data_IF_867026190757
#
_entry.id   IF_867026190757
#
_cell.length_a   1.000
_cell.length_b   1.000
_cell.length_c   1.000
_cell.angle_alpha   90.00
_cell.angle_beta   90.00
_cell.angle_gamma   90.00
#
_symmetry.space_group_name_H-M   'P 1'
#
loop_
_entity.id
_entity.type
_entity.pdbx_description
1 polymer ?
#
# COMPACT_ATOMS: atom_id res chain seq x y z
N UNK A 1 -10.55 9.13 -2.88
CA UNK A 1 -12.00 8.52 -3.64
C UNK A 1 -13.69 8.82 -4.08
N UNK A 2 -13.93 9.98 -3.51
CA UNK A 2 -14.82 10.84 -4.09
C UNK A 2 -14.68 11.52 -5.45
N UNK A 3 -13.52 12.02 -5.66
CA UNK A 3 -13.25 13.12 -6.56
C UNK A 3 -12.74 12.00 -7.85
N UNK A 4 -12.91 10.51 -7.23
CA UNK A 4 -12.45 9.85 -8.97
C UNK A 4 -13.81 9.36 -9.61
N UNK A 5 -14.58 9.46 -8.39
CA UNK A 5 -16.33 8.79 -8.73
C UNK A 5 -16.68 9.54 -9.44
N UNK A 6 -17.69 8.81 -10.81
CA UNK A 6 -17.53 9.36 -11.63
C UNK A 6 -16.58 10.16 -12.80
N UNK A 7 -15.04 9.64 -12.66
CA UNK A 7 -14.11 10.58 -13.48
C UNK A 7 -14.50 9.77 -15.12
N UNK A 8 -14.13 10.35 -16.30
CA UNK A 8 -14.35 10.20 -17.09
C UNK A 8 -12.91 10.08 -18.21
N UNK A 9 -12.32 8.69 -18.45
CA UNK A 9 -11.12 8.31 -18.88
C UNK A 9 -11.14 8.23 -20.36
N UNK A 10 -10.30 9.72 -21.71
CA UNK A 10 -10.85 9.64 -22.83
C UNK A 10 -9.97 8.37 -23.25
N UNK A 11 -10.68 7.96 -25.03
CA UNK A 11 -9.72 7.23 -25.35
C UNK A 11 -8.23 8.32 -25.88
N UNK A 12 -7.25 7.53 -25.59
CA UNK A 12 -6.27 7.76 -25.62
C UNK A 12 -4.81 8.31 -24.68
N UNK A 13 -6.41 8.51 -23.58
CA UNK A 13 -5.76 9.79 -22.24
C UNK A 13 -4.66 8.78 -21.19
N UNK A 14 -3.74 9.67 -21.04
CA UNK A 14 -3.37 9.08 -19.26
C UNK A 14 -3.80 9.14 -18.37
N UNK A 15 -4.51 8.51 -17.96
CA UNK A 15 -5.10 8.60 -16.51
C UNK A 15 -4.07 9.29 -15.12
N UNK A 16 -3.82 10.52 -14.32
CA UNK A 16 -2.98 10.58 -13.61
C UNK A 16 -3.79 11.03 -11.90
N UNK A 17 -3.64 9.56 -10.86
CA UNK A 17 -4.10 10.12 -10.14
C UNK A 17 -3.68 11.08 -9.17
N UNK A 18 -2.33 11.69 -9.45
CA UNK A 18 -1.87 12.97 -8.40
C UNK A 18 -2.67 14.23 -9.05
N UNK A 19 -2.81 14.29 -10.31
CA UNK A 19 -3.52 15.56 -11.21
C UNK A 19 -5.09 15.64 -10.51
N UNK A 20 -5.94 14.47 -10.57
CA UNK A 20 -7.02 14.20 -10.20
C UNK A 20 -7.43 14.40 -8.93
N UNK A 21 -6.19 14.02 -7.60
CA UNK A 21 -6.19 14.25 -6.43
C UNK A 21 -6.34 15.70 -6.51
N UNK A 22 -5.14 16.45 -6.97
CA UNK A 22 -4.57 18.02 -6.58
C UNK A 22 -3.90 17.92 -5.24
N UNK A 23 -3.66 18.99 -5.13
CA UNK A 23 -3.25 19.49 -3.62
C UNK A 23 -3.66 18.73 -2.45
N UNK A 24 -2.93 17.68 -1.37
CA UNK A 24 -3.67 16.82 -0.45
C UNK A 24 -3.06 17.72 0.97
N UNK A 25 -4.23 18.17 1.27
CA UNK A 25 -4.10 18.79 2.82
C UNK A 25 -5.39 18.90 3.35
N UNK A 26 -5.21 19.04 4.72
CA UNK A 26 -6.49 19.13 5.33
C UNK A 26 -7.42 20.25 5.05
N UNK A 27 -7.18 21.38 4.59
CA UNK A 27 -8.28 21.70 4.19
C UNK A 27 -8.87 21.42 2.83
N UNK A 28 -8.25 20.55 2.42
CA UNK A 28 -8.88 19.66 0.62
C UNK A 28 -9.40 18.49 1.31
N UNK A 29 -9.94 18.18 2.46
CA UNK A 29 -10.63 17.29 2.98
C UNK A 29 -10.12 16.25 3.40
N UNK A 30 -8.82 16.19 3.32
CA UNK A 30 -7.56 14.97 3.80
C UNK A 30 -7.62 14.66 5.18
N UNK A 31 -7.76 13.67 5.63
CA UNK A 31 -7.58 12.91 6.71
C UNK A 31 -6.04 12.99 7.73
N UNK A 32 -6.17 13.14 8.41
CA UNK A 32 -4.78 12.83 9.33
C UNK A 32 -4.60 11.16 9.18
N UNK A 33 -3.42 10.06 8.83
CA UNK A 33 -3.34 9.20 8.78
C UNK A 33 -1.49 8.54 8.96
N UNK A 34 -1.35 7.40 9.37
CA UNK A 34 -0.22 7.05 9.02
C UNK A 34 0.47 7.27 8.03
N UNK A 35 1.82 7.94 7.83
CA UNK A 35 2.46 7.90 6.18
C UNK A 35 3.78 7.00 6.58
N UNK A 36 4.64 7.15 5.28
CA UNK A 36 5.44 6.10 5.33
C UNK A 36 6.85 7.65 5.46
N UNK A 37 7.79 8.49 5.72
CA UNK A 37 8.30 9.19 5.77
C UNK A 37 9.82 8.42 6.24
N UNK A 38 10.65 8.82 5.46
CA UNK A 38 12.46 8.01 5.63
C UNK A 38 12.33 6.38 6.44
N UNK A 39 12.50 6.19 8.03
CA UNK A 39 12.76 4.82 8.11
C UNK A 39 11.78 4.47 9.42
N UNK A 40 10.90 6.01 9.15
CA UNK A 40 9.83 5.47 10.49
C UNK A 40 8.24 5.70 9.66
N UNK A 41 6.87 5.14 10.14
CA UNK A 41 5.32 5.33 10.45
C UNK A 41 5.23 6.90 11.10
N UNK A 42 4.88 7.80 10.19
CA UNK A 42 4.55 9.32 10.87
C UNK A 42 3.14 9.68 11.12
N UNK A 43 2.57 10.35 11.50
CA UNK A 43 1.39 11.45 11.51
C UNK A 43 1.32 12.18 10.24
N UNK A 44 0.56 12.29 9.05
CA UNK A 44 0.49 12.99 8.19
C UNK A 44 -0.59 12.89 7.23
N UNK A 45 -0.97 14.00 6.48
CA UNK A 45 -1.98 14.31 6.39
C UNK A 45 -2.41 13.12 4.46
N UNK A 46 -3.21 12.59 4.48
CA UNK A 46 -3.26 11.69 3.24
C UNK A 46 -4.21 10.29 3.81
N UNK A 47 -4.51 10.04 4.72
CA UNK A 47 -4.80 8.96 4.94
C UNK A 47 -6.11 8.16 3.98
N UNK A 48 -5.37 6.93 4.02
CA UNK A 48 -6.16 5.86 2.80
C UNK A 48 -5.98 6.27 1.66
N UNK A 49 -5.38 7.10 0.90
CA UNK A 49 -4.77 7.64 -0.39
C UNK A 49 -4.31 6.00 -1.37
N UNK A 50 -3.05 5.96 -0.57
CA UNK A 50 -2.70 4.69 -0.95
C UNK A 50 -3.34 3.60 -1.36
N UNK A 51 -4.38 2.97 -0.49
CA UNK A 51 -5.06 2.27 -0.42
C UNK A 51 -6.30 2.06 -1.88
N UNK A 52 -6.53 3.68 -1.98
CA UNK A 52 -7.36 3.71 -3.20
C UNK A 52 -6.42 3.76 -4.35
N UNK A 53 -5.50 4.38 -4.20
CA UNK A 53 -3.93 4.11 -5.77
C UNK A 53 -3.61 2.70 -5.80
N UNK A 54 -3.64 2.06 -4.65
CA UNK A 54 -3.58 0.47 -4.63
C UNK A 54 -4.58 -0.77 -5.56
N UNK A 55 -6.08 -0.05 -4.57
CA UNK A 55 -7.09 -0.58 -5.48
C UNK A 55 -6.99 -0.26 -7.20
N UNK A 56 -7.31 0.76 -7.57
CA UNK A 56 -7.60 1.71 -8.75
C UNK A 56 -6.06 0.85 -9.67
N UNK A 57 -4.81 0.89 -9.24
CA UNK A 57 -3.86 0.35 -9.70
C UNK A 57 -4.01 -1.58 -10.09
N UNK A 58 -4.85 -2.26 -9.29
CA UNK A 58 -5.26 -3.27 -9.42
C UNK A 58 -6.38 -3.56 -10.44
N UNK A 59 -7.31 -2.46 -10.50
CA UNK A 59 -8.74 -2.46 -11.82
C UNK A 59 -8.05 -2.24 -12.76
N UNK A 60 -6.97 -1.12 -12.89
CA UNK A 60 -6.07 -0.91 -14.36
C UNK A 60 -5.61 -2.25 -14.61
N UNK A 61 -4.98 -3.11 -13.60
CA UNK A 61 -3.94 -3.69 -14.26
C UNK A 61 -4.40 -5.04 -14.52
N UNK A 62 -5.84 -5.40 -14.29
CA UNK A 62 -6.87 -6.48 -14.34
C UNK A 62 -8.14 -5.88 -15.42
N UNK A 63 -8.00 -4.88 -15.74
CA UNK A 63 -8.59 -4.28 -16.96
C UNK A 63 -7.70 -4.60 -18.23
N UNK A 64 -6.04 -5.05 -18.06
CA UNK A 64 -5.38 -4.70 -19.20
C UNK A 64 -5.10 -3.65 -19.88
N UNK A 65 -4.94 -2.55 -18.73
CA UNK A 65 -4.92 -1.25 -19.70
C UNK A 65 -3.20 -1.06 -19.70
N UNK A 66 -2.45 -0.61 -20.12
CA UNK A 66 -0.95 0.17 -19.66
C UNK A 66 -0.96 0.56 -18.69
N UNK A 67 0.06 0.17 -17.68
CA UNK A 67 0.26 1.04 -16.51
C UNK A 67 1.69 1.64 -17.29
N UNK A 68 1.26 3.08 -16.69
CA UNK A 68 2.27 4.12 -17.12
C UNK A 68 3.87 4.15 -16.36
N UNK A 69 2.84 4.49 -15.34
CA UNK A 69 3.70 4.63 -13.62
C UNK A 69 2.86 3.92 -12.65
N UNK A 70 4.07 3.45 -11.94
CA UNK A 70 3.62 2.07 -10.52
C UNK A 70 4.71 2.52 -10.17
N UNK A 71 4.56 2.91 -8.25
CA UNK A 71 5.77 2.39 -7.68
C UNK A 71 5.21 1.77 -6.77
N UNK A 72 5.65 0.80 -5.86
CA UNK A 72 5.69 -0.26 -4.50
C UNK A 72 5.53 0.69 -3.88
N UNK A 73 5.21 0.37 -2.42
CA UNK A 73 5.88 1.15 -0.91
C UNK A 73 7.05 0.33 -0.66
N UNK A 74 7.49 0.96 0.28
CA UNK A 74 9.06 1.11 0.78
C UNK A 74 9.42 -0.22 1.47
N UNK A 75 8.26 -0.69 2.30
CA UNK A 75 8.11 -2.19 2.79
C UNK A 75 6.86 -3.04 2.20
N UNK A 76 6.47 -4.19 2.96
CA UNK A 76 5.66 -4.87 3.08
C UNK A 76 4.51 -4.02 3.93
N UNK A 77 3.41 -4.15 3.05
CA UNK A 77 1.99 -3.65 3.93
C UNK A 77 0.66 -4.74 3.68
N UNK A 78 1.12 -5.73 4.83
CA UNK A 78 0.46 -6.97 4.67
C UNK A 78 -1.03 -6.41 4.37
N UNK A 79 -2.03 -5.59 5.20
CA UNK A 79 -3.31 -5.50 4.90
C UNK A 79 -3.53 -5.39 3.07
N UNK A 80 -2.72 -5.18 2.15
CA UNK A 80 -2.62 -5.14 0.90
C UNK A 80 -3.10 -6.91 0.17
N UNK A 81 -2.40 -7.61 1.18
CA UNK A 81 -2.51 -9.30 0.79
C UNK A 81 -3.55 -10.03 1.23
N UNK A 82 -4.39 -9.07 2.02
CA UNK A 82 -5.34 -9.99 2.55
C UNK A 82 -6.67 -9.99 1.05
N UNK A 83 -7.08 -11.37 1.53
CA UNK A 83 -8.45 -11.75 0.62
C UNK A 83 -9.54 -11.15 1.03
N UNK A 84 -10.84 -11.50 0.72
CA UNK A 84 -12.31 -10.95 1.33
C UNK A 84 -12.31 -12.13 2.78
N UNK A 85 -11.87 -12.97 2.94
CA UNK A 85 -11.68 -13.49 4.26
C UNK A 85 -10.94 -13.33 5.11
N UNK A 86 -9.76 -12.52 4.78
CA UNK A 86 -9.27 -11.60 6.10
C UNK A 86 -7.98 -12.54 5.53
N UNK A 87 -8.11 -13.84 5.25
CA UNK A 87 -6.74 -14.36 5.13
C UNK A 87 -6.10 -13.61 4.09
N UNK A 88 -4.08 -14.06 4.49
CA UNK A 88 -3.07 -13.51 3.94
C UNK A 88 -2.49 -14.48 2.64
N UNK A 89 -3.24 -13.95 1.72
CA UNK A 89 -2.20 -14.84 0.39
C UNK A 89 -0.96 -13.64 -0.25
N UNK A 90 0.03 -14.98 -0.10
CA UNK A 90 1.48 -14.34 -0.76
C UNK A 90 1.28 -13.51 -2.03
N UNK A 91 0.81 -14.52 -2.90
CA UNK A 91 0.74 -14.12 -4.30
C UNK A 91 0.14 -12.47 -4.68
N UNK A 92 -0.44 -11.87 -3.57
CA UNK A 92 -0.65 -10.73 -4.01
C UNK A 92 0.03 -9.68 -3.18
N UNK A 93 1.95 -10.08 -2.35
CA UNK A 93 3.25 -9.24 -2.89
C UNK A 93 3.53 -8.90 -3.78
N UNK A 94 3.88 -7.49 -4.03
CA UNK A 94 4.13 -6.65 -5.10
C UNK A 94 2.78 -6.28 -6.20
N UNK A 95 1.24 -6.34 -5.67
CA UNK A 95 0.32 -5.80 -6.55
C UNK A 95 -0.27 -4.67 -4.87
N UNK A 96 0.99 -3.66 -5.49
CA UNK A 96 0.59 -1.89 -4.26
C UNK A 96 0.88 -0.95 -5.08
N UNK A 97 0.32 0.00 -5.07
CA UNK A 97 0.98 1.31 -6.06
C UNK A 97 0.58 2.27 -4.83
N UNK A 98 1.66 2.95 -4.11
CA UNK A 98 1.58 4.03 -3.39
C UNK A 98 1.86 5.25 -4.25
N UNK A 99 1.46 6.62 -3.49
CA UNK A 99 1.07 7.74 -4.89
C UNK A 99 1.86 8.97 -3.33
N UNK A 100 2.63 9.80 -3.51
CA UNK A 100 2.82 10.71 -2.55
C UNK A 100 2.99 12.17 -3.48
N UNK A 101 1.66 13.00 -3.57
CA UNK A 101 1.99 13.90 -4.44
C UNK A 101 2.34 15.08 -4.04
N UNK A 102 3.63 15.78 -4.81
CA UNK A 102 2.94 15.39 -6.60
C UNK A 102 4.42 14.44 -7.15
N UNK A 103 5.25 14.10 -5.78
CA UNK A 103 6.63 13.76 -6.21
C UNK A 103 6.53 12.40 -6.67
N UNK A 104 5.30 11.20 -6.30
CA UNK A 104 4.95 10.10 -6.72
C UNK A 104 3.97 9.44 -6.98
N UNK A 105 3.53 8.77 -8.45
CA UNK A 105 2.52 8.51 -8.94
C UNK A 105 2.00 7.44 -9.30
N UNK A 106 0.55 6.97 -9.52
CA UNK A 106 -0.20 6.05 -10.17
C UNK A 106 -0.60 6.59 -11.58
N UNK A 107 -0.55 6.05 -12.88
CA UNK A 107 -0.57 6.45 -14.00
C UNK A 107 -1.13 5.42 -15.08
N UNK A 108 -2.23 5.10 -15.95
CA UNK A 108 -2.52 4.19 -16.72
C UNK A 108 -3.50 4.58 -17.84
N UNK A 109 -2.95 4.24 -18.76
CA UNK A 109 -3.84 4.41 -20.34
C UNK A 109 -4.30 4.03 -20.63
N UNK A 110 -5.65 4.77 -21.29
CA UNK A 110 -6.68 4.19 -21.70
C UNK A 110 -6.56 4.09 -23.21
N UNK A 111 -5.74 2.93 -23.87
CA UNK A 111 -5.67 2.62 -24.94
C UNK A 111 -6.79 2.37 -26.19
N UNK A 112 -8.02 2.35 -25.20
CA UNK A 112 -9.50 1.42 -25.86
C UNK A 112 -9.54 2.92 -27.13
N UNK A 113 -10.65 2.92 -28.09
CA UNK A 113 -11.16 3.53 -29.00
C UNK A 113 -12.82 3.95 -28.01
N UNK A 114 -13.00 3.70 -26.57
CA UNK A 114 -14.28 4.00 -26.05
C UNK A 114 -13.75 4.98 -24.21
N UNK A 115 -14.39 5.26 -23.83
CA UNK A 115 -14.54 5.59 -22.43
C UNK A 115 -14.61 5.03 -21.48
N UNK A 116 -13.79 5.26 -20.46
CA UNK A 116 -13.83 4.76 -19.32
C UNK A 116 -14.48 5.31 -18.38
N UNK A 117 -15.40 4.81 -18.30
CA UNK A 117 -16.19 5.92 -16.90
C UNK A 117 -15.76 5.38 -15.23
N UNK A 118 -15.09 5.88 -14.17
CA UNK A 118 -14.46 5.36 -12.88
C UNK A 118 -15.96 5.58 -11.77
N UNK A 119 -16.14 4.05 -11.24
CA UNK A 119 -16.62 4.08 -10.65
C UNK A 119 -16.10 4.20 -9.20
N UNK A 120 -16.10 4.72 -7.85
CA UNK A 120 -15.46 4.16 -6.71
C UNK A 120 -16.45 3.86 -5.44
N UNK A 121 -16.54 3.32 -4.72
CA UNK A 121 -17.37 3.03 -3.48
C UNK A 121 -16.64 2.69 -2.36
N UNK A 122 -16.32 3.26 -1.81
CA UNK A 122 -16.30 3.23 -0.14
C UNK A 122 -17.01 2.88 0.92
N UNK A 123 -16.70 1.07 1.63
CA UNK A 123 -17.63 0.88 2.75
C UNK A 123 -16.84 0.73 4.23
N UNK A 124 -16.70 2.02 4.62
CA UNK A 124 -16.12 2.21 6.15
C UNK A 124 -16.41 1.43 7.46
N UNK A 125 -17.81 0.83 6.87
CA UNK A 125 -17.93 -0.37 8.35
C UNK A 125 -17.29 -1.57 7.86
N UNK A 126 -17.09 -2.11 6.80
CA UNK A 126 -16.44 -3.70 6.55
C UNK A 126 -15.06 -3.14 6.05
N UNK A 127 -14.59 -2.40 5.60
CA UNK A 127 -12.66 -1.40 5.70
C UNK A 127 -12.93 -1.66 3.88
N UNK A 128 -13.32 -1.95 3.27
CA UNK A 128 -12.90 -1.90 1.53
C UNK A 128 -13.33 -0.97 0.63
N UNK A 129 -12.66 -0.87 -0.21
CA UNK A 129 -12.73 -0.16 -1.64
C UNK A 129 -13.19 -1.18 -2.70
N UNK A 130 -13.79 -0.30 -3.45
CA UNK A 130 -14.32 -1.30 -4.50
C UNK A 130 -13.73 0.09 -6.18
N UNK A 131 -13.73 -0.43 -6.83
CA UNK A 131 -12.98 0.39 -8.03
C UNK A 131 -13.81 -0.48 -9.05
N UNK A 132 -14.61 0.06 -10.28
CA UNK A 132 -15.47 -0.18 -11.33
C UNK A 132 -15.51 0.81 -12.30
N UNK A 133 -14.65 -0.34 -13.52
CA UNK A 133 -14.32 0.57 -14.93
C UNK A 133 -15.45 0.01 -15.53
N UNK A 134 -16.47 1.28 -16.21
CA UNK A 134 -17.71 0.24 -17.05
C UNK A 134 -16.64 1.35 -18.49
N UNK A 135 -16.75 0.43 -19.49
CA UNK A 135 -16.71 0.56 -20.66
C UNK A 135 -16.89 -0.13 -21.76
N UNK A 136 -16.54 -0.52 -22.97
CA UNK A 136 -16.94 -0.90 -24.18
C UNK A 136 -16.04 -2.09 -23.93
N UNK A 137 -16.12 -3.52 -24.16
CA UNK A 137 -15.43 -4.41 -24.25
C UNK A 137 -14.60 -4.21 -25.33
N UNK A 138 -13.32 -4.36 -25.51
CA UNK A 138 -12.49 -4.59 -26.99
C UNK A 138 -12.09 -5.90 -26.89
N UNK A 139 -12.70 -6.87 -26.43
CA UNK A 139 -12.22 -8.31 -25.94
C UNK A 139 -10.94 -8.70 -25.39
N UNK A 140 -10.33 -7.77 -24.84
CA UNK A 140 -9.01 -8.02 -24.17
C UNK A 140 -9.18 -9.33 -22.67
N UNK A 141 -8.17 -9.95 -22.49
CA UNK A 141 -7.88 -10.79 -21.56
C UNK A 141 -6.25 -10.74 -21.15
N UNK A 142 -6.38 -10.85 -19.67
CA UNK A 142 -5.33 -10.59 -19.00
C UNK A 142 -4.75 -12.36 -17.91
N UNK A 143 -3.70 -12.58 -18.46
CA UNK A 143 -3.13 -13.27 -17.64
C UNK A 143 -1.93 -12.76 -16.81
N UNK A 144 -1.61 -13.38 -15.70
CA UNK A 144 -0.38 -13.12 -14.75
C UNK A 144 -0.15 -14.05 -14.06
N UNK A 145 1.23 -13.79 -13.72
CA UNK A 145 2.05 -14.77 -12.39
C UNK A 145 3.03 -13.91 -11.62
N UNK A 146 3.25 -14.60 -10.39
CA UNK A 146 4.17 -13.93 -9.75
C UNK A 146 4.70 -14.74 -8.83
N UNK A 147 6.10 -14.33 -8.69
CA UNK A 147 7.45 -15.47 -7.85
C UNK A 147 6.40 -15.18 -5.97
N UNK A 148 5.83 -14.53 -5.58
CA UNK A 148 5.44 -14.03 -4.48
C UNK A 148 6.89 -13.57 -3.62
N UNK A 149 6.41 -13.63 -2.25
CA UNK A 149 7.59 -12.97 -1.43
C UNK A 149 9.17 -13.76 -1.75
N UNK A 150 10.39 -13.34 -2.44
CA UNK A 150 11.66 -14.62 -2.54
C UNK A 150 12.92 -13.25 -1.71
N UNK A 151 13.66 -14.25 -1.73
CA UNK A 151 14.69 -13.28 -1.10
C UNK A 151 14.77 -12.66 0.11
N UNK A 152 13.89 -13.55 1.24
CA UNK A 152 13.32 -12.99 2.57
C UNK A 152 14.48 -12.55 3.25
N UNK A 153 14.15 -11.02 3.40
CA UNK A 153 14.78 -10.46 4.99
C UNK A 153 14.45 -10.11 6.02
N UNK A 154 15.70 -10.68 7.34
CA UNK A 154 14.56 -10.60 8.76
C UNK A 154 14.69 -8.71 8.83
N UNK A 155 13.31 -8.64 9.80
CA UNK A 155 13.56 -7.02 10.33
C UNK A 155 14.92 -7.03 11.43
N UNK A 156 14.91 -5.94 11.22
CA UNK A 156 16.41 -4.88 11.89
C UNK A 156 16.04 -5.40 13.64
N UNK A 157 16.58 -5.30 14.67
CA UNK A 157 16.26 -5.03 15.88
C UNK A 157 14.75 -3.84 16.22
N UNK A 158 13.90 -4.39 16.83
CA UNK A 158 13.21 -3.51 17.64
C UNK A 158 13.86 -2.33 17.87
N UNK A 159 13.65 -0.98 17.60
CA UNK A 159 13.58 0.27 18.06
C UNK A 159 13.04 1.12 19.03
N UNK A 160 13.51 1.33 20.70
CA UNK A 160 13.41 1.89 21.12
C UNK A 160 13.39 3.36 21.51
N UNK A 161 12.67 4.13 21.82
CA UNK A 161 12.16 5.73 21.94
C UNK A 161 11.63 5.89 23.16
N UNK A 162 12.65 7.17 23.83
CA UNK A 162 11.52 7.61 24.82
C UNK A 162 10.98 8.34 24.21
N UNK A 163 9.48 8.74 24.99
CA UNK A 163 8.64 9.82 24.31
C UNK A 163 8.05 10.95 25.63
N UNK A 164 8.56 11.76 26.08
CA UNK A 164 8.20 12.79 26.95
C UNK A 164 6.66 13.15 27.11
N UNK A 165 6.29 13.03 25.74
CA UNK A 165 4.68 13.14 25.84
C UNK A 165 3.23 12.09 26.34
N UNK A 166 4.69 10.86 26.37
CA UNK A 166 3.87 9.83 26.77
C UNK A 166 4.08 9.46 28.66
N UNK A 167 2.95 9.26 29.27
CA UNK A 167 2.90 8.94 30.67
C UNK A 167 3.57 7.64 31.39
N UNK A 168 3.96 7.89 32.21
CA UNK A 168 5.49 7.04 33.23
C UNK A 168 4.35 5.27 32.99
N UNK A 169 4.96 4.49 32.69
CA UNK A 169 4.19 3.18 32.20
C UNK A 169 3.30 2.85 30.83
N UNK A 170 3.84 4.17 30.15
CA UNK A 170 2.72 3.77 28.67
C UNK A 170 3.95 3.12 27.29
N UNK A 171 3.52 2.47 26.68
CA UNK A 171 4.26 2.01 26.05
C UNK A 171 3.35 1.74 24.94
N UNK A 172 4.00 2.29 23.48
CA UNK A 172 3.28 2.60 21.82
C UNK A 172 3.85 2.36 21.35
N UNK A 173 3.74 1.16 20.31
CA UNK A 173 3.81 0.07 19.14
C UNK A 173 3.29 1.69 17.89
N UNK A 174 4.51 1.88 17.23
CA UNK A 174 4.19 2.71 15.99
C UNK A 174 4.39 2.53 14.66
N UNK A 175 5.79 1.26 14.93
CA UNK A 175 5.88 0.38 13.25
C UNK A 175 5.65 -1.33 14.10
N UNK A 176 5.61 -1.86 13.12
CA UNK A 176 5.36 -3.15 13.18
C UNK A 176 6.97 -3.97 12.05
N UNK A 177 7.38 -4.85 12.78
CA UNK A 177 8.43 -5.64 11.97
C UNK A 177 7.54 -6.35 11.26
N UNK A 178 8.39 -6.16 10.14
CA UNK A 178 8.09 -6.96 8.58
C UNK A 178 9.15 -7.10 7.52
N UNK A 179 9.30 -8.53 7.18
CA UNK A 179 10.22 -9.38 6.24
C UNK A 179 10.30 -8.38 5.00
N UNK A 180 11.64 -8.60 4.52
CA UNK A 180 11.58 -7.37 3.62
C UNK A 180 11.60 -8.81 2.44
N UNK A 181 11.99 -8.29 1.09
CA UNK A 181 12.71 -9.52 -0.12
C UNK A 181 11.91 -8.74 -1.05
N UNK A 182 12.25 -9.75 -2.08
CA UNK A 182 11.61 -9.23 -3.81
C UNK A 182 10.65 -9.61 -4.24
N UNK A 183 10.14 -9.71 -5.25
CA UNK A 183 8.82 -9.73 -6.18
C UNK A 183 8.93 -9.18 -7.12
N UNK A 184 8.79 -10.72 -8.25
CA UNK A 184 8.32 -10.47 -9.65
C UNK A 184 7.04 -10.67 -10.26
N UNK A 185 6.42 -9.71 -11.23
CA UNK A 185 5.44 -9.79 -11.15
C UNK A 185 5.14 -10.12 -12.81
N UNK A 186 4.48 -10.76 -13.50
CA UNK A 186 4.39 -11.10 -14.82
C UNK A 186 3.27 -10.48 -15.46
N UNK A 187 2.72 -9.56 -15.97
CA UNK A 187 1.39 -9.61 -16.72
C UNK A 187 1.27 -9.90 -18.23
N UNK A 188 0.75 -10.47 -18.80
CA UNK A 188 0.34 -10.70 -20.39
C UNK A 188 -1.24 -10.29 -20.63
N UNK A 189 -1.55 -9.26 -21.55
CA UNK A 189 -2.67 -8.86 -22.32
C UNK A 189 -2.53 -9.26 -23.47
N UNK A 190 -3.96 -9.70 -24.28
CA UNK A 190 -4.09 -10.63 -25.44
C UNK A 190 -5.25 -9.78 -25.57
N UNK A 191 -5.55 -9.69 -27.25
CA UNK A 191 -6.90 -9.25 -27.82
C UNK A 191 -6.61 -10.72 -28.94
N UNK A 192 -7.74 -10.96 -29.42
CA UNK A 192 -8.07 -11.87 -30.72
C UNK A 192 -7.11 -12.61 -30.78
N UNK A 193 -6.05 -13.33 -29.19
CA UNK A 193 -5.45 -14.29 -29.73
C UNK A 193 -3.60 -13.40 -29.68
N UNK A 194 -3.72 -12.48 -29.82
CA UNK A 194 -2.65 -11.70 -30.31
C UNK A 194 -2.03 -10.90 -28.88
N UNK A 195 -0.78 -11.21 -28.86
CA UNK A 195 -0.09 -10.72 -27.38
C UNK A 195 0.09 -8.65 -27.93
N UNK A 196 -1.12 -8.09 -26.91
CA UNK A 196 -0.98 -6.52 -26.76
C UNK A 196 0.50 -6.63 -25.94
N UNK A 197 0.75 -6.58 -24.91
CA UNK A 197 1.21 -6.35 -23.45
C UNK A 197 2.08 -7.60 -22.77
N UNK A 198 3.43 -6.85 -22.36
CA UNK A 198 4.02 -8.18 -21.68
C UNK A 198 4.57 -7.17 -20.25
N UNK A 199 4.23 -6.81 -19.41
CA UNK A 199 4.72 -6.32 -18.35
C UNK A 199 5.55 -6.62 -17.35
N UNK A 200 6.67 -6.74 -17.06
CA UNK A 200 7.42 -7.56 -15.39
C UNK A 200 7.57 -6.20 -14.38
N UNK A 201 7.15 -6.29 -13.48
CA UNK A 201 6.89 -5.35 -12.31
C UNK A 201 7.84 -6.09 -11.22
N UNK A 202 8.83 -5.34 -11.11
CA UNK A 202 9.97 -5.33 -9.97
C UNK A 202 9.35 -5.03 -8.71
N UNK A 203 9.59 -5.63 -7.43
CA UNK A 203 9.46 -5.06 -6.01
C UNK A 203 10.50 -5.19 -5.42
N UNK A 204 10.73 -4.77 -4.55
CA UNK A 204 12.19 -5.04 -3.45
C UNK A 204 11.53 -4.32 -2.56
N UNK A 205 11.01 -4.60 -1.41
CA UNK A 205 10.76 -4.26 -0.14
C UNK A 205 11.93 -4.03 0.62
N UNK A 206 12.12 -3.71 1.35
CA UNK A 206 13.08 -3.29 2.58
C UNK A 206 12.31 -3.97 3.44
N UNK A 207 13.25 -4.72 4.47
CA UNK A 207 13.22 -4.94 5.99
C UNK A 207 13.01 -4.13 6.96
N UNK A 208 11.59 -4.29 7.32
CA UNK A 208 11.14 -3.30 8.16
C UNK A 208 11.19 -2.89 9.62
N UNK A 209 11.81 -2.69 10.50
CA UNK A 209 12.14 -2.65 12.05
C UNK A 209 10.70 -2.19 12.89
N UNK A 210 10.41 -2.98 13.87
CA UNK A 210 9.19 -2.39 14.83
C UNK A 210 9.92 -1.41 15.41
N UNK A 211 9.16 -0.12 15.71
CA UNK A 211 9.08 0.76 16.73
C UNK A 211 8.22 1.36 17.97
N UNK A 212 9.03 1.46 18.85
CA UNK A 212 8.13 1.59 20.40
C UNK A 212 8.54 2.75 21.26
N UNK A 213 7.43 3.47 21.32
CA UNK A 213 8.00 4.61 22.28
C UNK A 213 7.48 4.35 23.62
N UNK A 214 8.01 4.83 24.80
CA UNK A 214 7.81 4.53 25.83
C UNK A 214 7.84 5.84 26.73
N UNK A 215 7.43 6.16 27.57
CA UNK A 215 6.87 7.28 28.60
C UNK A 215 8.34 7.30 29.72
N UNK A 216 8.40 8.34 30.18
CA UNK A 216 10.30 8.42 30.86
C UNK A 216 9.73 7.29 32.42
N UNK A 217 10.76 6.95 33.12
CA UNK A 217 11.30 6.04 33.92
C UNK A 217 10.23 5.24 33.61
N UNK A 218 9.60 5.01 32.95
CA UNK A 218 8.65 3.21 32.43
C UNK A 218 9.61 1.95 32.59
N UNK A 219 9.29 1.49 33.84
CA UNK A 219 9.62 -0.07 34.35
C UNK A 219 9.79 -1.04 32.59
N UNK A 220 10.77 -1.66 32.92
CA UNK A 220 10.94 -2.56 31.61
C UNK A 220 11.37 -2.26 30.41
N UNK A 221 11.78 -1.38 30.42
CA UNK A 221 11.61 -0.44 29.16
C UNK A 221 12.94 0.48 29.03
N UNK A 222 14.19 0.16 28.24
CA UNK A 222 13.85 -0.58 26.72
C UNK A 222 13.98 -2.56 27.50
N UNK A 223 13.25 -3.29 27.15
CA UNK A 223 13.68 -4.49 27.39
C UNK A 223 14.91 -5.43 27.36
N UNK A 224 15.21 -5.88 27.81
CA UNK A 224 16.86 -6.41 28.19
C UNK A 224 16.30 -8.00 26.72
N UNK A 225 15.33 -8.43 27.14
CA UNK A 225 15.44 -9.73 26.05
C UNK A 225 14.20 -9.63 25.74
N UNK A 226 13.97 -8.36 24.16
CA UNK A 226 12.17 -8.70 23.65
C UNK A 226 11.69 -9.80 23.08
N UNK A 227 10.63 -10.02 23.20
CA UNK A 227 9.78 -11.53 22.29
C UNK A 227 9.56 -10.86 21.29
N UNK A 228 9.64 -11.75 19.92
CA UNK A 228 10.11 -11.03 18.80
C UNK A 228 8.67 -11.15 18.47
N UNK A 229 7.81 -11.80 18.73
CA UNK A 229 6.37 -11.82 18.55
C UNK A 229 5.26 -10.58 19.30
N UNK A 230 6.34 -9.87 20.51
CA UNK A 230 4.96 -8.70 21.34
C UNK A 230 6.84 -7.56 21.45
N UNK A 231 6.85 -7.05 20.33
CA UNK A 231 9.01 -6.09 20.95
C UNK A 231 8.52 -5.22 21.66
N UNK A 232 7.41 -4.74 22.08
CA UNK A 232 7.29 -3.30 22.47
C UNK A 232 6.74 -4.22 24.14
N UNK A 233 6.14 -5.10 24.52
CA UNK A 233 5.80 -5.53 25.92
C UNK A 233 7.47 -5.26 26.62
N UNK A 234 7.33 -4.28 28.02
CA UNK A 234 8.28 -4.21 28.64
C UNK A 234 8.53 -5.55 29.68
N UNK A 235 9.67 -5.27 30.07
CA UNK A 235 10.35 -6.82 30.74
C UNK A 235 9.39 -6.87 32.01
N UNK A 236 9.14 -8.10 32.55
CA UNK A 236 8.02 -8.17 33.45
C UNK A 236 8.95 -8.16 34.74
N UNK A 237 10.09 -7.83 34.97
CA UNK A 237 11.34 -7.77 35.66
C UNK A 237 11.15 -9.26 36.48
N UNK A 238 12.06 -9.19 37.79
CA UNK A 238 12.38 -10.67 38.28
C UNK A 238 11.70 -11.18 39.67
N UNK A 239 10.26 -10.72 39.30
CA UNK A 239 9.39 -10.66 40.09
C UNK A 239 8.47 -11.04 40.29
N UNK A 240 7.60 -11.61 38.78
CA UNK A 240 6.28 -11.74 38.54
C UNK A 240 6.45 -12.93 37.84
#
# INVERSE_FOLDING_TARGET
AARFHGYLVAPGEVFSMAQVLGDVSLDNGYAESLIIYGDRTIRGVGGGVCQVSTTLFRTAFFGGYPIVERHPHAYRVLYYEQTASGRIDPRWAGMDATVYVPLVDFKFKNDTPYWILMDVEVNAPHRYITWRFYSTSDGRTVYWDTTGLQDREDPPPPQYIENPELPKGVVRQVDWAVEGGKVRVIREVYRDGELLYRDVFFTHYRPWRAVCEYGPDTPGMPPEDPDPNDPCRPDPGPDD
#
